data_IF_880885771022
#
_entry.id   IF_880885771022
#
_cell.length_a   1.000
_cell.length_b   1.000
_cell.length_c   1.000
_cell.angle_alpha   90.00
_cell.angle_beta   90.00
_cell.angle_gamma   90.00
#
_symmetry.space_group_name_H-M   'P 1'
#
loop_
_entity.id
_entity.type
_entity.pdbx_description
1 polymer ?
#
# COMPACT_ATOMS: atom_id res chain seq x y z
N UNK A 1 4.94 -36.91 -31.05
CA UNK A 1 3.80 -35.96 -30.83
C UNK A 1 3.74 -35.98 -29.25
N UNK A 2 5.22 -35.97 -28.93
CA UNK A 2 5.62 -35.10 -27.57
C UNK A 2 6.39 -33.73 -27.05
N UNK A 3 6.77 -32.93 -28.13
CA UNK A 3 7.71 -31.54 -27.95
C UNK A 3 7.01 -30.42 -28.07
N UNK A 4 5.57 -30.39 -28.84
CA UNK A 4 4.63 -28.91 -29.09
C UNK A 4 4.52 -28.55 -27.70
N UNK A 5 3.74 -29.12 -26.82
CA UNK A 5 3.90 -28.64 -25.12
C UNK A 5 4.86 -28.38 -24.34
N UNK A 6 6.17 -28.46 -24.28
CA UNK A 6 6.68 -27.99 -23.31
C UNK A 6 7.54 -26.70 -23.57
N UNK A 7 7.25 -26.15 -24.64
CA UNK A 7 7.65 -24.41 -25.05
C UNK A 7 6.35 -23.84 -24.32
N UNK A 8 5.22 -23.85 -24.48
CA UNK A 8 4.31 -23.68 -24.01
C UNK A 8 3.89 -23.66 -22.80
N UNK A 9 4.28 -24.11 -22.09
CA UNK A 9 4.17 -23.99 -20.31
C UNK A 9 5.27 -22.96 -19.48
N UNK A 10 6.02 -22.91 -20.11
CA UNK A 10 7.15 -21.91 -20.10
C UNK A 10 6.72 -20.15 -20.35
N UNK A 11 6.02 -20.54 -21.23
CA UNK A 11 5.60 -19.28 -22.02
C UNK A 11 4.04 -18.70 -21.27
N UNK A 12 3.13 -19.72 -20.75
CA UNK A 12 1.75 -19.21 -20.27
C UNK A 12 2.31 -19.51 -18.41
N UNK A 13 3.59 -19.75 -18.41
CA UNK A 13 3.83 -19.67 -16.77
C UNK A 13 4.30 -18.50 -16.73
N UNK A 14 4.89 -18.09 -17.81
CA UNK A 14 5.79 -16.25 -17.69
C UNK A 14 4.56 -15.81 -17.79
N UNK A 15 3.58 -15.78 -18.93
CA UNK A 15 2.06 -15.20 -18.52
C UNK A 15 1.38 -14.67 -17.80
N UNK A 16 1.39 -16.38 -16.98
CA UNK A 16 0.14 -16.41 -16.00
C UNK A 16 1.06 -15.40 -14.83
N UNK A 17 2.33 -15.89 -14.63
CA UNK A 17 3.45 -15.07 -13.10
C UNK A 17 3.47 -13.89 -13.74
N UNK A 18 3.41 -12.88 -15.04
CA UNK A 18 3.90 -11.82 -15.16
C UNK A 18 2.31 -11.39 -15.23
N UNK A 19 1.28 -11.69 -14.89
CA UNK A 19 0.30 -10.94 -15.25
C UNK A 19 -0.47 -10.26 -14.13
N UNK A 20 -0.11 -10.46 -13.19
CA UNK A 20 -0.42 -10.17 -11.63
C UNK A 20 0.54 -10.81 -10.59
N UNK A 21 2.08 -10.44 -10.47
CA UNK A 21 2.88 -10.18 -9.55
C UNK A 21 3.21 -8.89 -8.89
N UNK A 22 2.51 -8.51 -7.59
CA UNK A 22 2.65 -7.65 -6.94
C UNK A 22 4.23 -7.12 -6.95
N UNK A 23 5.19 -7.94 -6.92
CA UNK A 23 6.65 -7.83 -6.33
C UNK A 23 7.77 -7.35 -7.96
N UNK A 24 6.88 -7.62 -9.07
CA UNK A 24 7.79 -6.74 -10.41
C UNK A 24 6.32 -5.95 -10.95
N UNK A 25 7.38 -4.48 -10.57
CA UNK A 25 6.64 -3.70 -10.23
C UNK A 25 5.28 -3.36 -11.93
N UNK A 26 4.17 -2.75 -11.33
CA UNK A 26 3.24 -2.36 -12.51
C UNK A 26 3.88 -1.07 -13.36
N UNK A 27 3.79 -1.21 -14.54
CA UNK A 27 4.49 -0.49 -15.64
C UNK A 27 2.88 0.80 -15.10
N UNK A 28 3.84 2.82 -15.11
CA UNK A 28 2.58 3.55 -14.88
C UNK A 28 1.53 3.47 -16.44
N UNK A 29 1.71 3.02 -17.33
CA UNK A 29 0.42 2.56 -18.53
C UNK A 29 -0.29 1.72 -18.21
N UNK A 30 0.24 0.46 -17.26
CA UNK A 30 -0.95 -0.30 -17.10
C UNK A 30 -2.26 0.20 -15.83
N UNK A 31 -1.63 1.48 -15.27
CA UNK A 31 -2.31 1.56 -14.62
C UNK A 31 -3.23 2.59 -15.01
N UNK A 32 -2.77 3.70 -15.87
CA UNK A 32 -3.95 4.09 -16.71
C UNK A 32 -5.04 4.28 -17.72
N UNK A 33 -4.08 2.64 -18.48
CA UNK A 33 -5.37 1.55 -18.75
C UNK A 33 -6.30 1.46 -18.39
N UNK A 34 -6.05 0.42 -16.63
CA UNK A 34 -7.36 0.17 -15.93
C UNK A 34 -7.79 1.35 -15.67
N UNK A 35 -7.46 2.51 -14.85
CA UNK A 35 -7.85 3.60 -14.76
C UNK A 35 -8.90 4.14 -16.00
N UNK A 36 -8.73 4.18 -17.33
CA UNK A 36 -9.48 4.35 -18.63
C UNK A 36 -10.23 3.24 -18.55
N UNK A 37 -10.11 1.94 -18.43
CA UNK A 37 -11.27 0.96 -18.19
C UNK A 37 -12.49 1.22 -17.48
N UNK A 38 -11.58 1.39 -15.82
CA UNK A 38 -13.26 1.94 -14.91
C UNK A 38 -13.89 2.60 -15.31
N UNK A 39 -13.28 3.52 -16.02
CA UNK A 39 -14.12 5.28 -16.19
C UNK A 39 -14.96 4.78 -17.46
N UNK A 40 -14.68 4.10 -18.12
CA UNK A 40 -15.65 3.96 -19.69
C UNK A 40 -16.60 2.61 -19.48
N UNK A 41 -16.34 1.92 -18.24
CA UNK A 41 -16.90 1.25 -17.36
C UNK A 41 -18.63 1.85 -16.67
N UNK A 42 -18.12 2.52 -15.96
CA UNK A 42 -18.94 3.89 -15.21
C UNK A 42 -19.85 4.21 -16.83
N UNK A 43 -19.13 5.05 -17.53
CA UNK A 43 -20.47 5.21 -18.63
C UNK A 43 -20.73 4.39 -19.46
N UNK A 44 -20.63 3.09 -19.72
CA UNK A 44 -21.60 2.48 -20.46
C UNK A 44 -22.20 1.76 -19.90
N UNK A 45 -22.39 1.33 -18.37
CA UNK A 45 -23.29 0.81 -17.41
C UNK A 45 -24.11 1.70 -16.68
N UNK A 46 -24.77 2.37 -17.72
CA UNK A 46 -25.38 3.55 -16.19
C UNK A 46 -26.77 3.10 -15.17
N UNK A 47 -26.93 2.38 -15.82
CA UNK A 47 -28.22 1.04 -15.43
C UNK A 47 -27.37 0.91 -13.82
N UNK A 48 -26.51 0.19 -13.97
CA UNK A 48 -25.49 -0.61 -12.87
C UNK A 48 -24.95 0.62 -11.98
N UNK A 49 -24.96 1.36 -12.83
CA UNK A 49 -24.23 2.72 -11.57
C UNK A 49 -25.04 2.91 -10.87
N UNK A 50 -26.69 3.63 -11.56
CA UNK A 50 -27.55 3.70 -10.71
C UNK A 50 -27.77 3.33 -9.25
N UNK A 51 -27.92 2.30 -9.29
CA UNK A 51 -27.86 0.83 -8.30
C UNK A 51 -27.10 1.22 -7.17
N UNK A 52 -25.84 1.18 -7.52
CA UNK A 52 -24.53 1.56 -6.38
C UNK A 52 -24.77 2.84 -6.02
N UNK A 53 -25.06 4.12 -6.86
CA UNK A 53 -25.47 5.19 -6.53
C UNK A 53 -26.68 5.65 -5.42
N UNK A 54 -27.68 4.73 -5.53
CA UNK A 54 -28.53 4.40 -4.38
C UNK A 54 -28.89 3.93 -3.35
N UNK A 55 -27.56 2.50 -3.47
CA UNK A 55 -27.45 1.95 -2.34
C UNK A 55 -25.93 3.03 -1.13
N UNK A 56 -25.38 3.82 -2.17
CA UNK A 56 -24.74 4.77 -1.44
C UNK A 56 -25.03 5.67 -0.85
N UNK A 57 -26.69 6.41 -1.35
CA UNK A 57 -27.12 7.47 -0.79
C UNK A 57 -28.08 6.87 0.36
N UNK A 58 -28.67 6.00 -0.20
CA UNK A 58 -29.28 5.33 1.23
C UNK A 58 -28.35 5.06 2.32
N UNK A 59 -26.76 4.72 2.42
CA UNK A 59 -26.20 4.31 3.39
C UNK A 59 -25.68 6.19 3.97
N UNK A 60 -25.19 6.64 2.87
CA UNK A 60 -25.13 8.27 3.35
C UNK A 60 -26.09 9.19 4.15
N UNK A 61 -27.47 8.77 3.90
CA UNK A 61 -28.68 8.88 5.03
C UNK A 61 -28.70 8.78 6.13
N UNK A 62 -28.08 6.80 6.52
CA UNK A 62 -27.91 6.39 7.57
C UNK A 62 -26.67 6.82 8.41
N UNK A 63 -25.51 7.24 7.84
CA UNK A 63 -24.52 8.27 8.36
C UNK A 63 -25.05 9.29 8.95
N UNK A 64 -25.51 9.78 7.57
CA UNK A 64 -26.22 11.51 8.38
C UNK A 64 -26.88 11.53 9.53
N UNK A 65 -27.82 10.74 9.44
CA UNK A 65 -29.30 10.33 10.62
C UNK A 65 -28.17 9.52 12.06
N UNK A 66 -26.73 9.10 12.09
CA UNK A 66 -26.37 8.60 12.94
C UNK A 66 -26.74 6.91 13.19
N UNK A 67 -27.60 6.22 12.23
CA UNK A 67 -27.62 5.33 12.48
C UNK A 67 -26.83 3.90 11.76
N UNK A 68 -26.07 4.26 10.90
CA UNK A 68 -24.75 3.48 10.20
C UNK A 68 -24.35 2.76 11.12
N UNK A 69 -24.25 1.53 10.98
CA UNK A 69 -23.51 0.25 11.13
C UNK A 69 -22.33 0.30 11.08
N UNK A 70 -21.75 0.61 10.31
CA UNK A 70 -20.00 0.63 9.60
C UNK A 70 -19.36 1.37 10.16
N UNK A 71 -17.76 0.28 10.59
CA UNK A 71 -17.24 -0.01 11.31
C UNK A 71 -16.16 -0.40 10.29
N UNK A 72 -14.87 0.13 10.48
CA UNK A 72 -13.62 -0.12 10.16
C UNK A 72 -13.11 -1.48 10.43
N UNK A 73 -12.65 -2.53 9.80
CA UNK A 73 -12.30 -3.71 9.94
C UNK A 73 -11.45 -4.01 11.25
N UNK A 74 -11.43 -4.81 12.02
CA UNK A 74 -10.77 -4.86 13.28
C UNK A 74 -8.97 -4.83 13.13
N UNK A 75 -8.86 -4.85 12.28
CA UNK A 75 -7.05 -4.56 11.65
C UNK A 75 -6.77 -3.47 11.34
N UNK A 76 -7.97 -2.73 10.95
CA UNK A 76 -7.05 -1.06 9.93
C UNK A 76 -7.22 -0.22 11.43
N UNK A 77 -5.96 -0.46 11.36
CA UNK A 77 -5.02 0.70 12.44
C UNK A 77 -5.18 2.15 12.26
N UNK A 78 -5.87 2.44 11.16
CA UNK A 78 -5.72 3.99 10.16
C UNK A 78 -6.79 4.81 11.28
N UNK A 79 -7.81 3.90 11.79
CA UNK A 79 -9.02 4.26 12.44
C UNK A 79 -8.73 4.32 14.17
N UNK A 80 -8.24 3.91 14.58
CA UNK A 80 -7.44 3.76 16.04
C UNK A 80 -7.59 5.16 16.73
N UNK A 81 -7.44 5.99 16.63
CA UNK A 81 -7.82 7.33 16.78
C UNK A 81 -9.52 7.14 17.92
N UNK A 82 -9.53 7.45 19.14
CA UNK A 82 -10.47 7.79 19.72
C UNK A 82 -11.35 8.51 19.34
N UNK A 83 -10.75 9.51 18.80
CA UNK A 83 -11.87 10.73 17.90
C UNK A 83 -12.68 9.77 16.84
N UNK A 84 -12.26 8.58 16.01
CA UNK A 84 -13.01 7.94 15.30
C UNK A 84 -14.46 7.42 15.60
N UNK A 85 -14.45 6.62 16.62
CA UNK A 85 -15.55 6.21 17.73
C UNK A 85 -16.68 7.33 18.38
N UNK A 86 -15.82 8.58 18.96
CA UNK A 86 -16.59 9.50 20.29
C UNK A 86 -16.90 10.34 19.91
N UNK A 87 -16.32 10.94 18.46
CA UNK A 87 -16.74 11.79 18.21
C UNK A 87 -18.18 11.80 16.77
N UNK A 88 -19.20 12.24 16.60
CA UNK A 88 -19.99 12.47 15.76
C UNK A 88 -19.61 13.14 14.60
N UNK A 89 -18.95 13.83 14.60
CA UNK A 89 -18.72 14.63 13.13
C UNK A 89 -17.35 13.39 12.48
N UNK A 90 -16.56 12.79 13.52
CA UNK A 90 -15.54 12.14 12.80
C UNK A 90 -15.87 10.54 12.59
N UNK A 91 -16.84 10.49 13.60
CA UNK A 91 -17.53 9.04 12.88
C UNK A 91 -18.45 8.86 11.88
N UNK A 92 -19.10 10.14 11.52
CA UNK A 92 -19.84 10.55 10.42
C UNK A 92 -18.86 10.49 8.69
N UNK A 93 -17.54 11.04 9.28
CA UNK A 93 -16.67 11.42 8.19
C UNK A 93 -16.36 10.09 7.69
N UNK A 94 -15.24 9.11 8.44
CA UNK A 94 -14.98 7.95 8.63
C UNK A 94 -16.14 7.18 8.13
N UNK A 95 -17.27 6.77 8.46
CA UNK A 95 -17.83 6.04 8.05
C UNK A 95 -19.19 5.98 6.58
N UNK A 96 -18.86 7.64 6.33
CA UNK A 96 -18.75 7.81 4.81
C UNK A 96 -17.86 7.43 3.78
N UNK A 97 -16.52 7.63 4.31
CA UNK A 97 -15.46 7.07 3.68
C UNK A 97 -15.76 5.63 3.33
N UNK A 98 -16.04 5.01 4.62
CA UNK A 98 -16.35 3.17 4.60
C UNK A 98 -17.09 2.88 3.17
N UNK A 99 -18.40 4.09 3.45
CA UNK A 99 -19.70 3.60 2.84
C UNK A 99 -19.42 3.79 1.22
N UNK A 100 -18.30 4.60 0.78
CA UNK A 100 -18.19 5.37 -0.48
C UNK A 100 -17.28 4.30 -1.05
N UNK A 101 -16.23 3.84 -0.06
CA UNK A 101 -15.45 2.28 -0.86
C UNK A 101 -16.23 1.36 -0.65
N UNK A 102 -16.75 0.74 0.08
CA UNK A 102 -17.40 -0.52 -0.27
C UNK A 102 -18.46 -0.69 -1.09
N UNK A 103 -18.64 0.67 -1.87
CA UNK A 103 -19.65 0.71 -2.83
C UNK A 103 -19.04 0.97 -4.31
N UNK A 104 -17.89 1.45 -4.33
CA UNK A 104 -17.05 1.29 -5.25
C UNK A 104 -16.25 -0.10 -5.53
N UNK A 105 -16.08 -0.84 -4.70
CA UNK A 105 -15.47 -2.21 -4.51
C UNK A 105 -16.77 -3.06 -4.93
N UNK A 106 -17.77 -3.19 -4.68
CA UNK A 106 -19.08 -3.62 -4.94
C UNK A 106 -19.51 -3.32 -6.70
N UNK A 107 -19.74 -1.70 -7.15
CA UNK A 107 -19.91 -1.60 -7.82
C UNK A 107 -18.48 -2.25 -9.51
N UNK A 108 -17.44 -2.29 -8.91
CA UNK A 108 -16.07 -3.12 -10.16
C UNK A 108 -16.69 -4.79 -9.99
N UNK A 109 -16.66 -5.01 -8.57
CA UNK A 109 -16.70 -6.41 -8.65
C UNK A 109 -18.48 -7.39 -8.96
N UNK A 110 -19.34 -6.48 -9.42
CA UNK A 110 -20.78 -6.24 -10.19
C UNK A 110 -20.28 -6.28 -11.57
N UNK A 111 -19.57 -5.57 -12.49
CA UNK A 111 -19.38 -4.72 -13.47
C UNK A 111 -19.54 -6.03 -14.68
N UNK A 112 -20.26 -6.32 -15.65
CA UNK A 112 -19.98 -7.14 -16.94
C UNK A 112 -18.44 -6.62 -17.15
N UNK A 113 -17.20 -7.23 -16.70
CA UNK A 113 -16.13 -6.79 -17.07
C UNK A 113 -15.39 -8.73 -17.11
N UNK A 114 -14.21 -9.13 -17.64
CA UNK A 114 -13.59 -10.31 -17.79
C UNK A 114 -12.89 -10.06 -15.99
N UNK A 115 -12.73 -11.60 -15.56
CA UNK A 115 -12.24 -11.51 -14.05
C UNK A 115 -11.31 -10.83 -13.51
N UNK A 116 -10.18 -10.76 -15.31
CA UNK A 116 -8.71 -9.50 -14.81
C UNK A 116 -9.15 -8.16 -14.87
N UNK A 117 -10.04 -7.93 -15.53
CA UNK A 117 -9.91 -6.80 -15.62
C UNK A 117 -10.88 -6.03 -14.26
N UNK A 118 -11.53 -7.33 -13.95
CA UNK A 118 -12.05 -6.99 -12.44
C UNK A 118 -10.97 -6.91 -11.36
N UNK A 119 -10.11 -7.39 -11.05
CA UNK A 119 -8.90 -7.47 -10.27
C UNK A 119 -8.12 -6.32 -10.76
N UNK A 120 -7.87 -5.52 -11.73
CA UNK A 120 -7.50 -4.50 -12.08
C UNK A 120 -8.28 -3.14 -11.57
N UNK A 121 -9.27 -3.40 -11.78
CA UNK A 121 -10.06 -2.37 -11.49
C UNK A 121 -10.01 -2.42 -9.80
N UNK A 122 -10.66 -3.48 -8.78
CA UNK A 122 -10.40 -3.35 -7.99
C UNK A 122 -8.75 -2.92 -6.96
N UNK A 123 -8.10 -3.27 -7.84
CA UNK A 123 -6.71 -2.64 -7.47
C UNK A 123 -6.56 -0.95 -7.88
N UNK A 124 -6.74 -0.29 -8.78
CA UNK A 124 -7.37 0.71 -8.98
C UNK A 124 -8.02 1.59 -8.17
N UNK A 125 -9.30 0.90 -7.67
CA UNK A 125 -10.32 1.18 -6.66
C UNK A 125 -9.55 1.70 -5.09
N UNK A 126 -8.51 0.30 -5.38
CA UNK A 126 -8.03 0.38 -3.55
C UNK A 126 -6.76 1.74 -3.68
N UNK A 127 -5.69 1.86 -4.81
CA UNK A 127 -5.14 2.94 -4.93
C UNK A 127 -5.38 4.53 -4.62
N UNK A 128 -6.74 4.28 -5.32
CA UNK A 128 -7.76 5.42 -5.13
C UNK A 128 -8.43 5.88 -3.90
N UNK A 129 -9.34 4.93 -3.26
CA UNK A 129 -9.44 4.51 -1.86
C UNK A 129 -8.57 5.25 -1.16
N UNK A 130 -7.87 4.46 -0.73
CA UNK A 130 -6.51 4.33 -0.03
C UNK A 130 -5.95 6.06 0.28
N UNK A 131 -5.40 6.36 -1.21
CA UNK A 131 -4.69 7.94 -1.59
C UNK A 131 -6.53 8.86 -0.60
N UNK A 132 -7.09 8.66 -0.65
CA UNK A 132 -8.62 9.78 -0.11
C UNK A 132 -8.78 9.15 0.72
N UNK A 133 -8.35 8.80 1.69
CA UNK A 133 -8.62 8.13 3.01
C UNK A 133 -8.70 9.32 3.81
N UNK A 134 -9.57 9.68 4.82
CA UNK A 134 -10.35 10.35 5.92
C UNK A 134 -8.65 11.05 6.52
N UNK A 135 -7.65 9.29 6.63
CA UNK A 135 -6.67 9.75 7.66
C UNK A 135 -4.95 10.09 6.96
N UNK A 136 -4.98 10.57 5.68
CA UNK A 136 -4.14 11.03 4.93
C UNK A 136 -4.46 12.46 4.79
N UNK A 137 -5.39 13.52 5.24
CA UNK A 137 -6.16 14.61 5.27
C UNK A 137 -5.34 15.47 6.66
N UNK A 138 -5.61 16.74 6.55
CA UNK A 138 -5.01 17.57 7.79
C UNK A 138 -6.13 17.40 8.79
N UNK A 139 -7.02 17.37 8.02
CA UNK A 139 -8.09 16.41 9.30
C UNK A 139 -8.23 15.37 9.97
N UNK A 140 -7.11 14.69 9.99
CA UNK A 140 -7.06 13.52 10.56
C UNK A 140 -6.58 14.19 12.41
N UNK A 141 -7.67 13.13 13.22
CA UNK A 141 -7.47 14.13 14.42
C UNK A 141 -5.98 13.55 15.12
N UNK A 142 -5.47 13.02 14.68
CA UNK A 142 -3.83 12.95 15.42
C UNK A 142 -2.72 14.48 14.79
N UNK A 143 -3.14 14.57 13.45
CA UNK A 143 -2.80 15.41 12.63
C UNK A 143 -3.39 17.08 13.48
N UNK A 144 -4.43 16.88 13.56
CA UNK A 144 -5.20 18.26 14.31
C UNK A 144 -4.70 18.58 15.77
N UNK A 145 -4.90 16.95 16.87
CA UNK A 145 -3.92 17.48 17.84
C UNK A 145 -2.96 17.95 18.22
N UNK A 146 -1.83 17.30 17.26
CA UNK A 146 -0.18 17.74 17.30
C UNK A 146 -0.49 19.01 16.68
N UNK A 147 -1.04 19.47 15.81
CA UNK A 147 -0.96 21.12 15.50
C UNK A 147 -1.13 21.87 16.94
N UNK A 148 -2.38 21.86 17.45
CA UNK A 148 -2.36 22.39 18.53
C UNK A 148 -1.46 22.67 19.56
N UNK A 149 -1.17 20.85 20.00
CA UNK A 149 -0.18 20.84 21.28
C UNK A 149 1.44 21.47 20.43
N UNK A 150 1.62 21.72 19.59
CA UNK A 150 2.78 22.16 19.02
C UNK A 150 2.67 23.79 18.83
N UNK A 151 1.83 24.59 18.44
CA UNK A 151 1.13 26.00 18.55
C UNK A 151 1.15 25.82 16.96
N UNK A 152 1.08 24.55 16.14
CA UNK A 152 1.76 24.66 14.56
C UNK A 152 2.70 24.66 13.73
N UNK A 153 3.89 24.79 15.11
CA UNK A 153 4.88 24.44 14.70
C UNK A 153 5.43 22.68 13.76
N UNK A 154 4.65 21.81 14.11
CA UNK A 154 4.54 20.55 13.32
C UNK A 154 3.83 20.51 11.77
N UNK A 155 3.51 21.88 11.83
CA UNK A 155 3.01 21.93 10.14
C UNK A 155 4.49 22.85 9.76
N UNK A 156 4.92 23.49 9.80
CA UNK A 156 5.94 24.37 10.07
C UNK A 156 7.54 22.99 9.70
N UNK A 157 7.85 22.23 10.18
CA UNK A 157 8.62 21.27 10.61
C UNK A 157 7.80 20.25 9.39
N UNK A 158 7.13 19.89 8.98
CA UNK A 158 6.20 19.46 7.83
C UNK A 158 6.62 19.84 6.44
N UNK A 159 6.33 21.05 6.44
CA UNK A 159 6.64 21.42 5.02
C UNK A 159 8.18 21.94 4.75
N UNK A 160 8.67 21.92 5.62
CA UNK A 160 10.33 21.94 5.63
C UNK A 160 10.61 20.64 5.47
N UNK A 161 10.59 19.60 6.01
CA UNK A 161 10.62 17.99 5.43
C UNK A 161 10.28 18.26 3.59
N UNK A 162 9.13 18.24 3.49
CA UNK A 162 8.41 18.30 2.00
C UNK A 162 9.73 18.91 1.09
N UNK A 163 10.07 20.50 1.44
CA UNK A 163 10.73 20.98 0.41
C UNK A 163 12.38 20.10 0.27
N UNK A 164 12.43 19.64 1.74
CA UNK A 164 14.06 18.64 2.06
C UNK A 164 13.69 17.50 0.82
N UNK A 165 13.03 16.80 1.07
CA UNK A 165 12.30 15.98 -0.08
C UNK A 165 12.40 16.28 -1.73
N UNK A 166 11.89 17.16 -1.56
CA UNK A 166 11.45 17.61 -2.88
C UNK A 166 12.66 17.73 -3.88
N UNK A 167 13.91 18.20 -3.00
CA UNK A 167 15.48 19.18 -3.63
C UNK A 167 16.00 17.54 -3.69
N UNK A 168 15.94 16.78 -2.86
CA UNK A 168 16.94 16.05 -2.33
C UNK A 168 16.71 14.72 -2.51
N UNK A 169 15.01 14.38 -2.77
CA UNK A 169 14.90 13.09 -2.24
C UNK A 169 14.19 12.56 -3.70
N UNK A 170 13.79 13.27 -4.69
CA UNK A 170 12.85 13.57 -5.52
C UNK A 170 11.82 13.37 -5.53
N UNK A 171 11.02 13.99 -4.27
CA UNK A 171 9.92 14.07 -3.91
C UNK A 171 9.63 12.73 -3.32
N UNK A 172 10.19 11.90 -3.37
CA UNK A 172 9.75 11.43 -1.99
C UNK A 172 10.38 11.35 -0.67
N UNK A 173 9.11 10.72 0.11
CA UNK A 173 9.46 10.97 1.81
C UNK A 173 10.20 10.27 2.17
N UNK A 174 11.72 11.05 2.99
CA UNK A 174 12.63 10.80 3.76
C UNK A 174 12.22 9.54 5.02
N UNK A 175 12.29 8.21 4.78
CA UNK A 175 11.81 7.51 6.49
C UNK A 175 12.70 7.49 7.23
N UNK A 176 14.77 7.60 7.46
CA UNK A 176 15.44 7.38 7.98
C UNK A 176 16.16 8.63 7.73
N UNK A 177 17.06 9.16 8.96
CA UNK A 177 17.88 10.18 8.63
C UNK A 177 19.40 9.26 7.94
N UNK A 178 19.35 9.67 7.24
CA UNK A 178 20.42 8.61 5.71
C UNK A 178 21.83 9.03 6.52
N UNK A 179 22.10 10.56 7.18
CA UNK A 179 23.18 10.60 7.57
C UNK A 179 23.17 10.00 8.94
N UNK A 180 23.00 9.31 9.68
CA UNK A 180 22.86 9.33 10.96
C UNK A 180 23.49 7.35 11.11
N UNK A 181 23.48 6.88 9.95
CA UNK A 181 24.11 5.56 10.02
C UNK A 181 25.05 5.28 8.72
N UNK A 182 26.17 4.50 9.32
CA UNK A 182 27.34 4.36 8.62
C UNK A 182 27.64 2.38 8.81
N UNK A 183 27.54 1.94 7.24
CA UNK A 183 27.55 0.97 7.00
C UNK A 183 29.18 0.24 7.89
N UNK A 184 28.98 -1.03 8.55
CA UNK A 184 30.21 -0.98 9.23
C UNK A 184 30.69 -0.29 10.51
N UNK A 185 30.14 0.90 10.82
CA UNK A 185 30.74 1.42 12.07
C UNK A 185 29.46 1.73 12.98
N UNK A 186 28.21 1.66 12.68
CA UNK A 186 27.00 1.99 13.94
C UNK A 186 25.97 0.67 13.33
N UNK A 187 25.86 0.30 12.04
CA UNK A 187 25.23 -0.68 11.33
C UNK A 187 26.10 -1.72 10.94
N UNK A 188 25.20 -2.70 10.52
CA UNK A 188 26.22 -4.16 10.55
C UNK A 188 27.63 -4.24 10.66
N UNK A 189 27.78 -3.76 12.08
CA UNK A 189 28.99 -4.16 12.74
C UNK A 189 29.34 -5.53 13.25
N UNK A 190 28.61 -6.57 13.10
CA UNK A 190 28.93 -8.18 13.65
C UNK A 190 30.24 -8.48 12.74
N UNK A 191 31.04 -8.71 13.88
CA UNK A 191 32.59 -9.01 13.16
C UNK A 191 32.62 -10.43 12.42
N UNK A 192 33.11 -10.31 11.48
CA UNK A 192 32.83 -11.26 9.98
C UNK A 192 33.88 -11.05 8.81
N UNK A 193 34.36 -11.68 8.19
CA UNK A 193 34.75 -11.60 7.03
C UNK A 193 34.18 -12.25 5.33
N UNK A 194 34.40 -11.70 4.60
CA UNK A 194 34.19 -12.49 2.68
C UNK A 194 35.12 -12.67 2.91
N UNK A 195 34.32 -14.44 2.53
CA UNK A 195 35.16 -15.49 2.46
C UNK A 195 34.80 -16.24 0.93
N UNK A 196 34.77 -15.39 0.04
CA UNK A 196 34.02 -15.68 -1.42
C UNK A 196 33.26 -14.76 -2.11
N UNK A 197 33.63 -14.30 -2.90
CA UNK A 197 32.94 -13.24 -3.93
C UNK A 197 33.17 -13.38 -5.62
N UNK A 198 32.03 -13.09 -5.89
CA UNK A 198 31.49 -13.47 -7.34
C UNK A 198 30.74 -11.83 -8.20
N UNK A 199 30.51 -11.82 -9.06
CA UNK A 199 29.57 -10.93 -9.81
C UNK A 199 28.42 -10.98 -9.26
N UNK A 200 27.77 -11.76 -8.52
CA UNK A 200 26.38 -11.81 -8.07
C UNK A 200 26.22 -11.49 -6.59
N UNK A 201 27.75 -11.99 -5.72
CA UNK A 201 27.37 -11.99 -3.81
C UNK A 201 28.54 -12.10 -3.32
N UNK A 202 28.94 -11.77 -2.22
CA UNK A 202 29.75 -11.56 -1.40
C UNK A 202 29.29 -12.66 -0.40
N UNK A 203 29.95 -13.74 0.36
CA UNK A 203 29.71 -14.58 1.20
C UNK A 203 30.40 -14.70 2.57
N UNK A 204 29.54 -13.71 3.52
CA UNK A 204 30.29 -13.27 5.06
C UNK A 204 29.94 -14.55 5.60
N UNK A 205 31.30 -15.04 6.36
CA UNK A 205 31.42 -15.96 7.47
C UNK A 205 31.58 -15.01 9.00
N UNK A 206 30.58 -15.30 9.53
CA UNK A 206 30.69 -14.08 11.33
C UNK A 206 32.23 -15.15 12.20
N UNK A 207 32.45 -14.26 12.96
CA UNK A 207 33.35 -14.52 13.79
C UNK A 207 32.28 -15.40 14.87
N UNK A 208 33.03 -16.50 14.95
CA UNK A 208 32.13 -17.40 16.51
C UNK A 208 32.22 -16.27 17.57
N UNK A 209 31.40 -16.25 18.76
CA UNK A 209 31.25 -15.40 19.60
C UNK A 209 31.71 -16.75 21.06
N UNK A 210 31.09 -17.85 20.81
CA UNK A 210 31.40 -19.24 21.70
C UNK A 210 32.40 -19.62 21.57
N UNK A 211 32.94 -20.90 22.46
CA UNK A 211 34.19 -21.74 22.61
C UNK A 211 33.52 -22.58 21.46
N UNK A 212 32.66 -23.81 20.97
CA UNK A 212 32.27 -24.29 20.45
C UNK A 212 30.75 -23.87 19.90
N UNK A 213 30.75 -24.46 18.68
CA UNK A 213 29.36 -24.46 17.35
C UNK A 213 28.83 -26.06 17.09
N UNK A 214 27.53 -25.29 16.68
CA UNK A 214 26.83 -26.93 16.17
C UNK A 214 27.87 -27.08 14.76
N UNK A 215 27.96 -28.72 14.53
CA UNK A 215 28.27 -28.98 13.37
C UNK A 215 27.69 -28.59 11.83
N UNK A 216 26.86 -28.45 11.46
CA UNK A 216 25.97 -27.67 11.00
C UNK A 216 25.56 -26.42 10.71
N UNK A 217 26.29 -25.63 9.58
CA UNK A 217 26.50 -24.02 9.33
C UNK A 217 24.53 -23.56 9.12
N UNK A 218 24.64 -22.52 9.73
CA UNK A 218 23.19 -21.98 9.00
C UNK A 218 23.37 -21.14 7.61
N UNK A 219 23.02 -20.98 6.42
CA UNK A 219 23.60 -20.08 5.84
C UNK A 219 21.81 -19.39 6.01
N UNK A 220 22.09 -18.12 5.53
CA UNK A 220 21.28 -17.14 5.15
C UNK A 220 21.49 -16.49 3.85
N UNK A 221 20.36 -16.19 3.20
CA UNK A 221 19.87 -15.62 2.14
C UNK A 221 18.65 -14.55 2.14
N UNK A 222 19.27 -13.66 2.32
CA UNK A 222 18.49 -12.24 2.23
C UNK A 222 18.00 -11.70 0.69
N UNK A 223 17.00 -11.54 1.11
CA UNK A 223 16.25 -10.75 -0.54
C UNK A 223 16.90 -9.59 -0.93
N UNK A 224 17.21 -9.48 -2.45
CA UNK A 224 17.80 -8.44 -3.17
C UNK A 224 17.34 -7.54 -3.27
N UNK A 225 15.83 -7.12 -3.04
CA UNK A 225 15.39 -6.08 -2.70
C UNK A 225 15.03 -6.20 -1.23
N UNK A 226 15.38 -4.85 -0.56
CA UNK A 226 14.89 -4.33 0.52
C UNK A 226 14.10 -3.13 0.34
N UNK A 227 13.05 -2.71 1.66
CA UNK A 227 12.34 -1.43 1.39
C UNK A 227 12.93 -0.44 1.66
#
# INVERSE_FOLDING_TARGET
MSQKNNNELPKQAAENTLNLNPVIGIRGKDLLTSARMVLLQAVRQPLHSTRHVAHFSLELKNVLLGQSELRPGDDDRRFSDPAWSQNPLYKRYMQTYLAWRKELHSWISHSDLSPQDISRGQFVINLLTEAMSPTNSLSNPAAVKRFFETGGKSLLDGLGHLAKDLVNNGGMPSQVDMDAFEVGKNLATTEGAVVFRNDVLELIQYRPITESVHERPLLVVPPQINK
#
